data_IF_253563563099
#
_entry.id   IF_253563563099
#
_cell.length_a   1.000
_cell.length_b   1.000
_cell.length_c   1.000
_cell.angle_alpha   90.00
_cell.angle_beta   90.00
_cell.angle_gamma   90.00
#
_symmetry.space_group_name_H-M   'P 1'
#
loop_
_entity.id
_entity.type
_entity.pdbx_description
1 polymer ?
#
# COMPACT_ATOMS: atom_id res chain seq x y z
N UNK A 1 8.20 -4.09 -26.66
CA UNK A 1 6.58 -3.32 -25.90
C UNK A 1 6.41 -4.43 -24.79
N UNK A 2 6.61 -3.67 -23.64
CA UNK A 2 5.94 -4.53 -22.38
C UNK A 2 4.43 -4.39 -21.93
N UNK A 3 3.52 -5.59 -22.15
CA UNK A 3 2.09 -5.29 -22.33
C UNK A 3 1.93 -4.81 -20.70
N UNK A 4 1.47 -4.15 -20.25
CA UNK A 4 0.37 -4.17 -18.66
C UNK A 4 -0.34 -4.78 -18.40
N UNK A 5 -1.04 -5.50 -18.09
CA UNK A 5 -2.47 -6.21 -17.71
C UNK A 5 -2.74 -5.19 -16.93
N UNK A 6 -3.93 -4.70 -16.54
CA UNK A 6 -5.09 -4.23 -15.56
C UNK A 6 -5.73 -5.06 -14.58
N UNK A 7 -6.18 -4.59 -13.58
CA UNK A 7 -7.14 -5.53 -12.82
C UNK A 7 -7.43 -4.89 -11.87
N UNK A 8 -8.06 -3.92 -12.23
CA UNK A 8 -9.48 -2.98 -11.67
C UNK A 8 -10.20 -3.97 -11.10
N UNK A 9 -10.68 -3.73 -9.64
CA UNK A 9 -11.24 -4.29 -8.90
C UNK A 9 -10.69 -5.81 -8.11
N UNK A 10 -9.74 -6.21 -8.77
CA UNK A 10 -9.00 -7.45 -7.84
C UNK A 10 -8.24 -6.92 -6.83
N UNK A 11 -7.87 -7.61 -6.05
CA UNK A 11 -6.83 -7.22 -4.45
C UNK A 11 -5.65 -7.46 -5.33
N UNK A 12 -4.92 -8.24 -6.36
CA UNK A 12 -3.65 -8.40 -7.03
C UNK A 12 -3.08 -7.12 -7.36
N UNK A 13 -1.72 -7.42 -7.07
CA UNK A 13 -1.11 -6.04 -7.34
C UNK A 13 -1.46 -5.60 -8.75
N UNK A 14 -1.47 -6.47 -9.83
CA UNK A 14 -2.18 -5.66 -11.20
C UNK A 14 -3.37 -4.10 -10.84
N UNK A 15 -4.17 -4.59 -9.92
CA UNK A 15 -5.28 -3.70 -9.35
C UNK A 15 -5.44 -3.15 -8.35
N UNK A 16 -4.51 -3.09 -7.79
CA UNK A 16 -4.51 -2.07 -6.70
C UNK A 16 -2.71 -1.46 -6.30
N UNK A 17 -2.01 -1.61 -7.53
CA UNK A 17 -0.57 -0.69 -7.64
C UNK A 17 -1.00 -0.22 -9.24
N UNK A 18 -0.85 1.32 -8.62
CA UNK A 18 -1.31 2.87 -9.66
C UNK A 18 -0.03 3.48 -9.80
N UNK A 19 0.10 4.01 -11.13
CA UNK A 19 1.17 4.80 -11.35
C UNK A 19 1.28 6.36 -10.27
N UNK A 20 2.31 7.13 -9.41
CA UNK A 20 2.33 8.23 -8.71
C UNK A 20 3.02 9.06 -9.45
N UNK A 21 2.58 9.91 -9.92
CA UNK A 21 3.77 10.98 -11.03
C UNK A 21 3.49 12.21 -10.57
N UNK A 22 4.46 13.05 -10.09
CA UNK A 22 4.77 14.01 -9.26
C UNK A 22 5.28 15.04 -10.13
N UNK A 23 4.88 16.21 -10.42
CA UNK A 23 5.64 17.17 -10.89
C UNK A 23 5.35 18.32 -10.25
N UNK A 24 7.12 19.08 -9.86
CA UNK A 24 6.34 20.70 -9.71
C UNK A 24 8.00 20.88 -10.11
N UNK A 25 8.42 21.77 -10.79
CA UNK A 25 9.15 22.28 -11.81
C UNK A 25 10.16 23.29 -10.07
N UNK A 26 11.45 23.42 -10.19
CA UNK A 26 11.94 23.88 -9.22
C UNK A 26 11.98 23.52 -7.64
N UNK A 27 10.73 22.33 -7.42
CA UNK A 27 10.85 21.83 -6.19
C UNK A 27 10.92 20.67 -6.20
N UNK A 28 10.23 19.51 -7.25
CA UNK A 28 10.77 17.91 -7.50
C UNK A 28 11.70 17.68 -8.13
N UNK A 29 12.80 16.72 -7.87
CA UNK A 29 13.91 17.14 -8.81
C UNK A 29 13.52 16.11 -10.20
N UNK A 30 14.01 16.13 -11.21
CA UNK A 30 13.66 15.41 -12.39
C UNK A 30 13.87 13.93 -12.08
N UNK A 31 13.53 12.88 -13.42
CA UNK A 31 14.04 12.50 -13.45
C UNK A 31 14.44 11.28 -12.13
N UNK A 32 13.92 11.57 -11.37
CA UNK A 32 13.54 10.39 -10.24
C UNK A 32 12.60 8.95 -9.99
N UNK A 33 13.14 8.17 -9.76
CA UNK A 33 12.25 6.56 -9.49
C UNK A 33 11.95 6.16 -7.75
N UNK A 34 11.07 6.93 -7.12
CA UNK A 34 11.29 6.83 -5.79
C UNK A 34 10.18 4.96 -5.71
N UNK A 35 10.94 4.09 -4.80
CA UNK A 35 10.33 3.00 -4.45
C UNK A 35 9.82 2.47 -3.92
N UNK A 36 9.45 3.69 -2.40
CA UNK A 36 8.85 3.43 -1.33
C UNK A 36 7.15 3.50 -1.87
N UNK A 37 6.26 2.42 -1.20
CA UNK A 37 5.39 1.94 -0.94
C UNK A 37 4.43 3.62 -0.21
N UNK A 38 3.49 4.26 -1.05
CA UNK A 38 2.52 5.03 -0.74
C UNK A 38 0.94 4.51 -1.01
N UNK A 39 0.43 4.86 0.64
CA UNK A 39 -1.09 4.80 0.47
C UNK A 39 -2.15 5.93 0.01
N UNK A 40 -3.00 6.02 0.16
CA UNK A 40 -3.78 7.05 -0.35
C UNK A 40 -4.09 7.70 0.76
N UNK A 41 -4.12 7.01 1.53
CA UNK A 41 -3.82 8.09 3.37
C UNK A 41 -2.79 8.89 3.56
N UNK A 42 -1.70 8.67 2.47
CA UNK A 42 -0.74 9.25 2.78
C UNK A 42 -0.57 10.90 2.18
N UNK A 43 -1.40 11.38 1.27
CA UNK A 43 -1.59 12.65 0.48
C UNK A 43 -2.35 13.61 1.32
N UNK A 44 -3.17 13.42 2.18
CA UNK A 44 -3.36 14.69 2.69
C UNK A 44 -2.16 15.64 3.94
N UNK A 45 -1.56 14.55 4.63
CA UNK A 45 -0.47 14.68 5.46
C UNK A 45 0.45 15.42 4.43
N UNK A 46 0.79 14.61 3.03
CA UNK A 46 1.64 15.34 2.15
C UNK A 46 1.56 16.69 1.46
N UNK A 47 0.24 16.85 1.26
CA UNK A 47 -0.29 18.24 0.61
C UNK A 47 0.19 19.21 2.05
N UNK A 48 -0.52 18.63 3.07
CA UNK A 48 -0.44 19.79 4.50
C UNK A 48 1.23 20.35 4.46
N UNK A 49 1.97 19.10 4.67
CA UNK A 49 3.90 19.67 4.75
C UNK A 49 4.15 20.28 3.59
N UNK A 50 3.68 19.62 2.55
CA UNK A 50 4.25 20.43 1.63
C UNK A 50 3.48 22.25 1.24
N UNK A 51 2.47 22.61 1.66
CA UNK A 51 1.88 23.71 1.83
C UNK A 51 2.33 24.33 3.07
N UNK A 52 2.74 24.00 4.18
CA UNK A 52 3.16 24.26 5.40
C UNK A 52 1.53 24.72 5.97
N UNK A 53 0.68 24.11 5.84
CA UNK A 53 -0.64 23.68 6.57
C UNK A 53 -0.60 22.56 8.05
N UNK A 54 -1.29 22.72 8.76
CA UNK A 54 -1.39 22.31 9.85
C UNK A 54 -1.72 20.63 9.89
N UNK A 55 -1.00 19.60 9.94
CA UNK A 55 -1.30 18.29 9.74
C UNK A 55 -2.54 17.90 10.37
N UNK A 56 -3.56 16.99 9.56
CA UNK A 56 -4.49 16.84 10.10
C UNK A 56 -4.20 15.37 11.10
N UNK A 57 -5.19 15.74 12.46
CA UNK A 57 -5.13 14.94 13.31
C UNK A 57 -6.60 14.23 13.77
N UNK A 58 -6.96 13.25 14.00
CA UNK A 58 -5.88 12.01 14.00
C UNK A 58 -5.67 11.50 12.69
N UNK A 59 -5.12 10.74 11.83
CA UNK A 59 -4.86 10.64 10.55
C UNK A 59 -3.87 8.86 10.39
N UNK A 60 -4.25 8.34 9.63
CA UNK A 60 -3.16 6.99 9.54
C UNK A 60 -2.13 7.17 8.11
N UNK A 61 -2.68 8.47 7.84
CA UNK A 61 -1.52 8.56 6.67
C UNK A 61 -0.06 9.05 7.28
N UNK A 62 1.05 8.97 6.34
CA UNK A 62 2.28 9.40 6.39
C UNK A 62 2.76 10.04 4.96
N UNK A 63 3.39 11.18 5.69
CA UNK A 63 3.45 12.21 4.46
C UNK A 63 5.00 11.84 3.75
N UNK A 64 4.66 11.62 2.14
CA UNK A 64 5.93 11.48 1.23
C UNK A 64 6.53 12.58 0.94
N UNK A 65 6.14 13.61 1.47
CA UNK A 65 6.85 14.81 0.73
C UNK A 65 8.12 14.99 1.01
N UNK A 66 9.25 14.42 1.91
CA UNK A 66 10.03 14.13 2.12
C UNK A 66 10.96 13.59 0.54
N UNK A 67 10.24 12.25 0.64
CA UNK A 67 10.90 11.56 -0.87
C UNK A 67 10.20 12.32 -2.24
N UNK A 68 9.47 12.81 -2.24
CA UNK A 68 8.98 13.64 -3.41
C UNK A 68 10.71 14.70 -3.74
N UNK A 69 11.23 15.56 -2.87
CA UNK A 69 12.58 15.88 -2.80
C UNK A 69 13.35 14.91 -2.91
N UNK A 70 13.60 13.58 -3.14
CA UNK A 70 14.44 13.26 -3.23
C UNK A 70 15.46 12.95 -1.90
N UNK A 71 14.74 13.14 -0.58
CA UNK A 71 15.02 13.05 0.30
C UNK A 71 14.76 11.33 1.29
N UNK A 72 15.22 10.74 2.52
CA UNK A 72 14.98 9.83 2.23
C UNK A 72 13.64 9.51 3.50
N UNK A 73 13.33 10.55 4.61
CA UNK A 73 11.87 11.04 4.72
C UNK A 73 11.92 9.73 5.85
N UNK A 74 10.40 9.73 6.31
CA UNK A 74 9.80 8.17 6.95
C UNK A 74 9.14 7.80 6.22
N UNK A 75 9.80 6.62 5.50
CA UNK A 75 8.96 6.03 4.08
C UNK A 75 8.19 4.73 5.11
N UNK A 76 6.82 4.44 4.66
CA UNK A 76 6.31 3.26 5.06
C UNK A 76 6.96 1.88 4.73
N UNK A 77 6.63 0.86 5.96
CA UNK A 77 7.39 -0.17 5.45
C UNK A 77 6.05 -1.26 4.86
N UNK A 78 4.75 -1.34 5.29
CA UNK A 78 4.00 -1.73 4.83
C UNK A 78 2.35 -0.80 4.47
N UNK A 79 1.97 -1.42 3.46
CA UNK A 79 0.80 -1.28 3.59
C UNK A 79 -0.25 -2.06 3.61
N UNK A 80 -1.31 -1.61 4.41
CA UNK A 80 -2.62 -2.32 4.55
C UNK A 80 -4.13 -2.48 4.00
N UNK A 81 -4.52 -3.23 3.52
CA UNK A 81 -5.30 -3.22 2.46
C UNK A 81 -6.64 -4.25 3.13
N UNK A 82 -8.02 -3.52 3.33
CA UNK A 82 -9.43 -3.81 4.32
C UNK A 82 -9.98 -3.86 2.54
N UNK A 83 -10.43 -5.26 1.85
CA UNK A 83 -11.48 -5.30 0.58
C UNK A 83 -12.77 -5.90 0.83
N UNK A 84 -13.37 -5.41 0.70
CA UNK A 84 -15.42 -5.96 1.22
C UNK A 84 -15.92 -5.50 0.27
N UNK A 85 -16.23 -5.40 -1.64
CA UNK A 85 -17.28 -4.64 -2.13
C UNK A 85 -18.31 -4.89 -2.47
N UNK A 86 -18.53 -5.70 -1.60
CA UNK A 86 -20.41 -6.43 -1.30
C UNK A 86 -20.46 -7.29 0.15
N UNK A 87 -20.31 -6.29 1.05
CA UNK A 87 -20.24 -6.58 2.32
C UNK A 87 -21.75 -7.91 2.78
N UNK A 88 -22.65 -8.02 2.10
CA UNK A 88 -23.75 -8.63 2.23
C UNK A 88 -23.37 -9.89 1.89
N UNK A 89 -22.25 -10.46 0.90
CA UNK A 89 -22.37 -11.26 -0.29
C UNK A 89 -21.45 -12.08 0.55
N UNK A 90 -19.95 -10.90 0.56
CA UNK A 90 -18.76 -11.36 0.03
C UNK A 90 -17.93 -11.30 1.25
N UNK A 91 -16.67 -12.17 1.43
CA UNK A 91 -16.06 -12.32 2.99
C UNK A 91 -15.02 -11.21 2.69
N UNK A 92 -14.76 -10.37 3.59
CA UNK A 92 -13.67 -9.45 3.52
C UNK A 92 -12.25 -10.59 3.36
N UNK A 93 -11.66 -9.59 2.11
CA UNK A 93 -10.49 -9.60 1.87
C UNK A 93 -9.23 -9.10 2.45
N UNK A 94 -8.10 -9.36 3.26
CA UNK A 94 -7.22 -8.22 3.83
C UNK A 94 -5.73 -9.03 3.59
N UNK A 95 -4.89 -7.71 3.47
CA UNK A 95 -3.47 -8.25 2.76
C UNK A 95 -2.67 -7.36 3.16
N UNK A 96 -1.13 -7.41 3.98
CA UNK A 96 -0.05 -6.40 3.73
C UNK A 96 0.96 -6.54 2.83
N UNK A 97 1.29 -5.37 2.37
CA UNK A 97 2.03 -5.42 1.33
C UNK A 97 3.58 -4.31 1.84
N UNK A 98 4.72 -4.95 1.50
CA UNK A 98 5.76 -3.98 1.09
C UNK A 98 6.27 -3.76 0.12
N UNK A 99 7.49 -3.26 -0.48
CA UNK A 99 8.16 -3.08 -2.33
C UNK A 99 7.78 -4.58 -3.14
N UNK A 100 8.05 -5.37 -2.09
CA UNK A 100 8.23 -6.96 -2.76
C UNK A 100 7.33 -8.03 -2.62
N UNK A 101 6.66 -7.64 -1.20
CA UNK A 101 5.83 -8.97 -0.63
C UNK A 101 4.78 -8.69 -0.32
N UNK A 102 3.82 -9.08 -0.70
CA UNK A 102 2.33 -9.47 -0.01
C UNK A 102 2.03 -10.86 0.48
N UNK A 103 1.47 -10.59 1.74
CA UNK A 103 1.02 -11.61 2.53
C UNK A 103 -0.57 -11.77 2.63
N UNK A 104 -1.56 -12.45 2.22
CA UNK A 104 -2.90 -12.20 2.35
C UNK A 104 -3.45 -13.15 3.90
N UNK A 105 -4.41 -12.76 4.31
CA UNK A 105 -5.37 -12.80 5.84
C UNK A 105 -5.53 -14.25 5.43
N UNK A 106 -5.27 -15.46 4.17
CA UNK A 106 -5.33 -16.73 4.69
C UNK A 106 -4.04 -17.36 4.48
N UNK A 107 -2.72 -16.53 4.57
CA UNK A 107 -1.49 -17.12 4.65
C UNK A 107 -1.05 -17.28 3.45
N UNK A 108 -1.80 -16.71 1.87
CA UNK A 108 -0.78 -16.66 0.73
C UNK A 108 0.63 -15.37 0.67
N UNK A 109 1.71 -16.23 -0.07
CA UNK A 109 2.54 -15.02 0.01
C UNK A 109 2.92 -14.73 -1.05
N UNK A 110 3.04 -13.90 -2.08
CA UNK A 110 3.41 -13.71 -3.21
C UNK A 110 4.68 -12.88 -3.38
N UNK A 111 5.55 -12.72 -3.91
CA UNK A 111 6.71 -11.93 -4.88
C UNK A 111 6.22 -11.15 -5.71
N UNK A 112 5.49 -10.20 -5.15
CA UNK A 112 4.96 -9.28 -6.42
C UNK A 112 5.87 -8.49 -7.25
N UNK A 113 6.77 -8.49 -6.57
CA UNK A 113 7.88 -7.66 -7.72
C UNK A 113 8.38 -8.46 -9.02
N UNK A 114 8.47 -9.80 -8.97
CA UNK A 114 8.52 -10.90 -9.98
C UNK A 114 7.63 -11.69 -10.28
N UNK A 115 6.26 -11.69 -9.72
CA UNK A 115 4.98 -11.98 -9.96
C UNK A 115 3.81 -11.06 -10.01
N UNK A 116 3.44 -10.21 -10.30
CA UNK A 116 2.44 -8.93 -10.24
C UNK A 116 1.29 -9.30 -10.76
N UNK A 117 1.16 -10.47 -10.95
CA UNK A 117 -0.48 -11.59 -11.34
C UNK A 117 -0.92 -12.41 -9.83
N UNK A 118 0.17 -12.65 -9.27
CA UNK A 118 0.56 -13.17 -8.40
C UNK A 118 -0.58 -14.69 -8.59
N UNK A 119 0.48 -15.16 -9.54
CA UNK A 119 -0.13 -16.65 -10.02
C UNK A 119 0.78 -18.06 -9.06
N UNK A 120 1.64 -17.60 -9.08
CA UNK A 120 2.29 -18.35 -7.96
C UNK A 120 2.50 -18.11 -6.81
N UNK A 121 1.96 -18.35 -5.33
CA UNK A 121 2.29 -18.72 -3.98
C UNK A 121 3.74 -18.74 -3.32
N UNK A 122 4.77 -18.51 -2.85
CA UNK A 122 6.15 -18.40 -2.42
C UNK A 122 5.83 -19.41 -1.02
N UNK A 123 6.47 -20.93 -1.40
CA UNK A 123 5.65 -21.92 -0.26
C UNK A 123 8.05 -22.26 0.76
N UNK A 124 8.13 -21.58 -0.16
CA UNK A 124 9.94 -21.59 -0.19
C UNK A 124 10.02 -21.62 1.82
N UNK A 125 10.83 -22.30 2.33
CA UNK A 125 10.84 -22.05 3.87
C UNK A 125 12.10 -21.11 4.03
N UNK A 126 13.13 -20.44 3.00
CA UNK A 126 13.45 -19.42 2.95
C UNK A 126 12.69 -17.96 3.27
N UNK A 127 11.47 -18.25 3.01
CA UNK A 127 10.45 -16.76 2.88
C UNK A 127 9.92 -16.99 4.65
N UNK A 128 10.25 -17.75 5.10
CA UNK A 128 9.68 -17.52 6.80
C UNK A 128 10.00 -16.34 7.60
N UNK A 129 11.33 -15.59 7.31
CA UNK A 129 11.48 -14.15 7.95
C UNK A 129 10.52 -13.41 7.30
N UNK A 130 10.01 -12.99 6.12
CA UNK A 130 9.37 -12.06 5.46
C UNK A 130 8.15 -12.50 5.95
N UNK A 131 7.71 -13.63 6.18
CA UNK A 131 5.87 -13.67 6.08
C UNK A 131 5.97 -13.77 7.53
N UNK A 132 6.90 -13.80 8.89
CA UNK A 132 6.70 -14.43 10.41
C UNK A 132 6.33 -12.02 10.69
N UNK A 133 7.68 -11.54 9.83
CA UNK A 133 7.34 -9.66 9.68
C UNK A 133 6.03 -9.17 9.04
N UNK A 134 6.15 -9.62 7.79
CA UNK A 134 4.11 -9.50 7.35
C UNK A 134 2.98 -9.88 8.33
N UNK A 135 2.98 -10.77 8.75
CA UNK A 135 2.04 -11.23 9.55
C UNK A 135 1.79 -10.86 11.08
N UNK A 136 2.70 -10.70 11.83
CA UNK A 136 2.70 -9.26 12.32
C UNK A 136 2.56 -8.11 12.25
N UNK A 137 2.46 -7.30 10.84
CA UNK A 137 1.86 -6.32 10.73
C UNK A 137 0.74 -6.52 10.87
N UNK A 138 -0.03 -7.59 9.98
CA UNK A 138 -1.62 -8.03 9.62
C UNK A 138 -1.97 -8.32 10.98
N UNK A 139 -1.35 -8.92 11.76
CA UNK A 139 -2.13 -9.24 13.21
C UNK A 139 -2.87 -8.14 13.83
N UNK A 140 -2.16 -6.62 13.85
CA UNK A 140 -2.09 -5.21 14.25
C UNK A 140 -3.24 -4.66 13.36
N UNK A 141 -3.69 -5.14 12.38
CA UNK A 141 -5.00 -4.69 11.37
C UNK A 141 -6.21 -5.49 11.66
N UNK A 142 -6.92 -4.84 11.74
CA UNK A 142 -8.72 -4.89 12.30
C UNK A 142 -8.74 -6.39 11.50
N UNK A 143 -9.58 -7.44 11.87
CA UNK A 143 -9.85 -8.19 11.52
C UNK A 143 -11.10 -8.38 10.54
N UNK A 144 -11.94 -7.47 11.10
CA UNK A 144 -13.13 -6.84 10.41
C UNK A 144 -13.35 -5.66 10.48
N UNK A 145 -13.97 -5.38 9.07
CA UNK A 145 -14.77 -3.86 9.30
C UNK A 145 -15.00 -3.67 10.07
N UNK A 146 -14.75 -2.07 10.36
CA UNK A 146 -15.40 -1.12 11.44
C UNK A 146 -17.01 -0.96 10.62
N UNK A 147 -18.10 -1.32 12.10
CA UNK A 147 -19.10 -0.43 11.70
C UNK A 147 -19.19 0.96 11.05
N UNK A 148 -19.54 1.20 9.85
CA UNK A 148 -20.00 2.42 9.43
C UNK A 148 -20.22 3.75 10.60
N UNK A 149 -19.74 4.84 10.86
CA UNK A 149 -20.27 5.20 11.51
C UNK A 149 -21.65 6.14 11.13
N UNK A 150 -23.26 5.50 11.70
CA UNK A 150 -23.94 6.10 11.01
C UNK A 150 -23.97 7.79 11.59
N UNK A 151 -24.22 8.62 10.53
CA UNK A 151 -24.00 10.29 10.98
C UNK A 151 -25.49 10.25 11.24
N UNK A 152 -26.59 10.44 12.38
CA UNK A 152 -27.59 11.02 12.59
C UNK A 152 -28.00 12.07 12.11
#
# INVERSE_FOLDING_TARGET
DKVIVGGKGRPTDAGTHVALIAYQPGTVPADQICKSVVDFSDFAPTIAEATGAQPLSPTDGRSFFPQLLGRKGNPRENIFIYYCPKPETSKPLRFVRNERWKLYGNNRLFDVANDVLEKKPVTSPASKGIRKQLQAALDQMPSEGQKLMTFD
#
